data_IF_580359246274
#
_entry.id   IF_580359246274
#
_cell.length_a   1.000
_cell.length_b   1.000
_cell.length_c   1.000
_cell.angle_alpha   90.00
_cell.angle_beta   90.00
_cell.angle_gamma   90.00
#
_symmetry.space_group_name_H-M   'P 1'
#
loop_
_entity.id
_entity.type
_entity.pdbx_description
1 polymer ?
#
# COMPACT_ATOMS: atom_id res chain seq x y z
N UNK A 1 13.00 -15.62 8.83
CA UNK A 1 12.87 -15.34 7.54
C UNK A 1 14.33 -15.05 7.04
N UNK A 2 14.47 -15.43 5.40
CA UNK A 2 16.18 -14.91 5.12
C UNK A 2 15.92 -13.75 5.45
N UNK A 3 17.40 -12.83 5.11
CA UNK A 3 17.48 -11.58 5.70
C UNK A 3 17.52 -10.78 4.72
N UNK A 4 17.37 -11.12 2.87
CA UNK A 4 16.76 -10.16 2.45
C UNK A 4 15.48 -9.92 1.92
N UNK A 5 14.41 -10.64 2.70
CA UNK A 5 13.10 -10.46 2.60
C UNK A 5 12.50 -9.22 3.76
N UNK A 6 13.52 -9.87 4.89
CA UNK A 6 13.14 -8.67 5.89
C UNK A 6 13.64 -7.31 5.18
N UNK A 7 14.82 -7.37 4.72
CA UNK A 7 15.43 -6.12 4.29
C UNK A 7 14.59 -5.35 3.04
N UNK A 8 13.82 -6.19 2.17
CA UNK A 8 12.85 -5.56 1.46
C UNK A 8 11.61 -5.50 1.68
N UNK A 9 10.62 -6.09 2.98
CA UNK A 9 9.55 -5.78 3.96
C UNK A 9 10.01 -4.10 4.82
N UNK A 10 11.41 -4.08 5.02
CA UNK A 10 11.38 -2.75 5.81
C UNK A 10 11.23 -1.56 4.55
N UNK A 11 12.32 -2.12 3.87
CA UNK A 11 12.27 -1.16 2.55
C UNK A 11 11.33 -0.62 2.14
N UNK A 12 9.95 -1.45 2.03
CA UNK A 12 8.92 -1.21 1.16
C UNK A 12 7.69 -0.24 2.61
N UNK A 13 7.70 -0.35 3.68
CA UNK A 13 7.20 -0.03 4.51
C UNK A 13 8.20 1.51 5.02
N UNK A 14 8.87 1.25 4.71
CA UNK A 14 9.76 2.81 4.59
C UNK A 14 9.56 3.75 3.58
N UNK A 15 9.48 3.04 2.45
CA UNK A 15 8.79 3.61 0.80
C UNK A 15 7.78 3.97 1.09
N UNK A 16 6.60 3.82 1.43
CA UNK A 16 5.35 4.14 1.53
C UNK A 16 5.47 4.88 2.72
N UNK A 17 5.65 5.17 4.04
CA UNK A 17 6.05 6.12 4.87
C UNK A 17 6.59 7.53 3.59
N UNK A 18 7.37 7.50 3.12
CA UNK A 18 7.85 8.75 2.96
C UNK A 18 7.29 9.23 1.46
N UNK A 19 6.39 8.30 0.41
CA UNK A 19 5.67 8.81 -0.27
C UNK A 19 4.00 9.07 0.59
N UNK A 20 3.59 8.46 1.10
CA UNK A 20 2.73 9.06 1.91
C UNK A 20 2.87 10.45 2.75
N UNK A 21 3.95 10.84 3.22
CA UNK A 21 4.25 11.72 4.21
C UNK A 21 4.15 12.76 2.72
N UNK A 22 4.97 12.50 2.14
CA UNK A 22 4.86 13.60 0.97
C UNK A 22 3.63 13.99 0.60
N UNK A 23 3.08 13.14 -0.14
CA UNK A 23 1.01 12.90 -0.48
C UNK A 23 0.24 14.58 0.62
N UNK A 24 0.54 13.70 1.90
CA UNK A 24 0.10 14.25 2.88
C UNK A 24 0.66 16.20 3.08
N UNK A 25 1.63 16.08 3.06
CA UNK A 25 1.99 17.66 2.80
C UNK A 25 1.33 18.05 2.15
N UNK A 26 0.60 17.92 1.09
CA UNK A 26 -0.12 19.08 0.48
C UNK A 26 0.22 19.58 -1.23
N UNK A 27 2.07 19.33 -1.09
CA UNK A 27 2.73 20.05 -2.25
C UNK A 27 2.38 19.76 -3.74
N UNK A 28 1.92 18.58 -3.41
CA UNK A 28 1.09 17.78 -4.63
C UNK A 28 -0.43 17.33 -4.76
N UNK A 29 -0.74 18.12 -6.20
CA UNK A 29 -2.19 18.06 -6.50
C UNK A 29 -2.51 16.14 -7.09
N UNK A 30 -2.77 15.84 -5.86
CA UNK A 30 -3.51 13.67 -5.81
C UNK A 30 -4.30 13.64 -6.85
N UNK A 31 -4.88 15.10 -6.79
CA UNK A 31 -6.76 14.60 -7.66
C UNK A 31 -6.11 14.73 -9.42
N UNK A 32 -5.18 15.22 -10.00
CA UNK A 32 -4.65 15.46 -10.51
C UNK A 32 -4.94 14.51 -11.62
N UNK A 33 -5.58 14.36 -12.88
CA UNK A 33 -5.21 12.81 -13.59
C UNK A 33 -4.16 13.05 -14.30
N UNK A 34 -3.29 11.74 -14.31
CA UNK A 34 -2.18 11.97 -15.43
C UNK A 34 -2.38 10.23 -16.54
N UNK A 35 -1.92 10.72 -17.43
CA UNK A 35 -2.09 9.76 -18.87
C UNK A 35 -0.97 8.89 -18.55
N UNK A 36 -1.14 7.88 -17.26
CA UNK A 36 -0.46 6.21 -17.17
C UNK A 36 -1.02 5.12 -16.81
N UNK A 37 -0.83 3.95 -16.48
CA UNK A 37 -1.62 2.72 -16.77
C UNK A 37 -2.46 3.07 -15.04
N UNK A 38 -2.40 3.91 -14.14
CA UNK A 38 -3.41 4.11 -13.16
C UNK A 38 -3.48 5.39 -13.59
N UNK A 39 -4.58 6.11 -13.39
CA UNK A 39 -5.03 7.81 -14.28
C UNK A 39 -4.76 8.21 -13.24
N UNK A 40 -3.80 8.53 -12.33
CA UNK A 40 -3.66 9.55 -11.31
C UNK A 40 -3.15 8.97 -9.86
N UNK A 41 -2.62 9.51 -9.16
CA UNK A 41 -2.20 9.11 -7.37
C UNK A 41 -3.03 8.58 -6.50
N UNK A 42 -4.20 8.82 -6.29
CA UNK A 42 -5.22 8.14 -5.81
C UNK A 42 -5.74 6.48 -6.42
N UNK A 43 -5.79 5.97 -7.65
CA UNK A 43 -5.79 5.25 -8.57
C UNK A 43 -4.18 4.37 -8.55
N UNK A 44 -3.22 5.05 -8.28
CA UNK A 44 -2.34 4.31 -7.85
C UNK A 44 -1.91 3.69 -7.00
N UNK A 45 -2.34 4.83 -5.50
CA UNK A 45 -1.75 4.11 -4.28
C UNK A 45 -3.38 2.98 -4.02
N UNK A 46 -4.31 3.08 -4.58
CA UNK A 46 -5.37 1.85 -4.17
C UNK A 46 -4.73 0.68 -5.09
N UNK A 47 -4.10 0.67 -6.32
CA UNK A 47 -3.60 -0.50 -6.68
C UNK A 47 -2.46 -1.36 -5.96
N UNK A 48 -1.53 0.01 -5.10
CA UNK A 48 -0.32 -0.56 -4.27
C UNK A 48 -1.01 -1.15 -2.99
N UNK A 49 -2.10 -0.39 -2.56
CA UNK A 49 -2.50 -1.34 -0.93
C UNK A 49 -3.25 -2.82 -1.65
N UNK A 50 -4.10 -2.51 -3.11
CA UNK A 50 -4.20 -3.83 -3.54
C UNK A 50 -3.65 -5.00 -3.52
N UNK A 51 -1.91 -4.74 -3.56
CA UNK A 51 -0.91 -5.75 -4.75
C UNK A 51 -0.78 -6.11 -2.81
N UNK A 52 -0.37 -5.28 -1.83
CA UNK A 52 0.16 -5.58 -0.65
C UNK A 52 -1.15 -6.72 0.02
N UNK A 53 -2.41 -6.23 0.02
CA UNK A 53 -3.27 -6.77 0.82
C UNK A 53 -4.04 -8.20 0.24
N UNK A 54 -3.60 -8.45 -1.21
CA UNK A 54 -3.78 -9.53 -2.03
C UNK A 54 -2.96 -10.18 -1.89
N UNK A 55 -1.70 -10.05 -1.76
CA UNK A 55 -0.95 -11.31 -1.47
C UNK A 55 -0.48 -11.87 -0.18
N UNK A 56 -1.07 -10.25 1.01
CA UNK A 56 -1.03 -10.93 1.95
C UNK A 56 -2.13 -12.19 2.29
N UNK A 57 -3.37 -11.67 2.04
CA UNK A 57 -4.17 -13.37 1.86
C UNK A 57 -3.75 -14.24 1.20
N UNK A 58 -3.56 -14.20 -0.16
CA UNK A 58 -2.55 -15.24 -0.55
C UNK A 58 -1.42 -16.30 0.53
N UNK A 59 -0.69 -15.29 0.89
CA UNK A 59 0.51 -16.01 1.99
C UNK A 59 -0.13 -16.52 3.50
N UNK A 60 -1.41 -16.24 3.29
CA UNK A 60 -2.24 -16.63 4.94
C UNK A 60 -3.27 -17.54 4.87
N UNK A 61 -3.15 -18.04 3.03
CA UNK A 61 -4.31 -19.00 2.80
C UNK A 61 -5.27 -18.78 3.05
N UNK A 62 -6.05 -17.59 2.70
CA UNK A 62 -7.27 -16.98 3.04
C UNK A 62 -7.88 -18.01 1.65
N UNK A 63 -9.01 -18.25 1.75
CA UNK A 63 -10.11 -18.83 0.56
C UNK A 63 -10.94 -17.99 -0.46
N UNK A 64 -11.20 -16.98 0.17
CA UNK A 64 -12.03 -15.70 -0.60
C UNK A 64 -10.96 -14.22 -0.52
N UNK A 65 -10.55 -13.85 -1.88
CA UNK A 65 -9.37 -13.19 -1.43
C UNK A 65 -10.48 -11.42 -1.48
N UNK A 66 -10.51 -10.80 -0.44
CA UNK A 66 -10.65 -9.17 -1.01
C UNK A 66 -9.91 -8.07 -1.66
N UNK A 67 -10.04 -7.51 -2.63
CA UNK A 67 -9.22 -6.44 -3.14
C UNK A 67 -9.78 -5.13 -2.62
N UNK A 68 -9.30 -4.84 -1.66
CA UNK A 68 -9.50 -3.60 -1.28
C UNK A 68 -10.22 -2.18 -2.16
N UNK A 69 -9.84 -2.09 -3.18
CA UNK A 69 -10.28 -1.06 -4.50
C UNK A 69 -11.42 -0.95 -4.85
N UNK A 70 -11.90 -2.45 -4.55
CA UNK A 70 -13.39 -2.66 -4.87
C UNK A 70 -14.60 -2.22 -3.85
N UNK A 71 -14.12 -1.74 -2.77
CA UNK A 71 -15.38 -1.38 -2.20
C UNK A 71 -14.77 -0.31 -1.24
N UNK A 72 -13.20 0.68 -1.43
CA UNK A 72 -13.08 1.72 -0.78
C UNK A 72 -13.55 2.36 -1.28
N UNK A 73 -13.90 3.64 -0.45
CA UNK A 73 -14.94 4.38 -0.23
C UNK A 73 -14.41 6.18 0.29
N UNK A 74 -12.84 5.74 0.80
CA UNK A 74 -12.49 6.63 1.84
C UNK A 74 -11.66 7.69 1.01
N UNK A 75 -11.12 8.77 1.59
CA UNK A 75 -10.01 9.51 0.88
C UNK A 75 -8.87 9.24 1.11
N UNK A 76 -7.76 9.93 0.58
CA UNK A 76 -6.08 10.19 0.59
C UNK A 76 -5.84 9.83 2.67
N UNK A 77 -6.14 10.08 3.45
CA UNK A 77 -5.88 10.22 4.60
C UNK A 77 -6.37 8.95 5.15
N UNK A 78 -7.22 8.15 4.64
CA UNK A 78 -7.51 6.34 4.84
C UNK A 78 -7.13 5.80 4.17
N UNK A 79 -7.01 6.22 3.01
CA UNK A 79 -6.20 4.96 2.20
C UNK A 79 -4.46 5.42 2.42
N UNK A 80 -3.98 5.72 2.69
CA UNK A 80 -2.41 6.09 3.23
C UNK A 80 -1.96 5.42 4.51
N UNK A 81 -2.98 5.71 5.40
CA UNK A 81 -3.45 4.80 6.62
C UNK A 81 -3.58 2.86 6.15
N UNK A 82 -4.30 2.90 5.12
CA UNK A 82 -4.53 1.54 5.30
C UNK A 82 -3.11 1.17 4.12
N UNK A 83 -2.62 1.40 3.79
CA UNK A 83 -1.12 1.16 2.98
C UNK A 83 -0.25 1.15 3.93
N UNK A 84 0.03 2.20 4.79
CA UNK A 84 0.87 2.11 5.98
C UNK A 84 0.58 0.85 6.70
N UNK A 85 -0.30 0.64 7.32
CA UNK A 85 -0.95 -0.50 8.31
C UNK A 85 -0.79 -2.13 7.34
N UNK A 86 -0.74 -2.07 6.28
CA UNK A 86 -0.86 -3.38 5.82
C UNK A 86 0.51 -3.54 5.32
N UNK A 87 1.63 -2.38 5.05
CA UNK A 87 2.99 -2.29 5.00
C UNK A 87 3.96 -3.02 6.15
N UNK A 88 3.55 -2.39 7.64
CA UNK A 88 3.47 -2.20 8.69
C UNK A 88 3.49 -4.05 9.54
N UNK A 89 2.65 -4.68 8.69
CA UNK A 89 1.90 -5.89 9.14
C UNK A 89 3.03 -6.91 8.04
N UNK A 90 2.86 -7.15 7.14
CA UNK A 90 3.96 -7.38 5.85
C UNK A 90 5.78 -7.95 7.34
N UNK A 91 6.06 -5.98 6.82
CA UNK A 91 7.68 -5.90 7.80
C UNK A 91 7.60 -6.83 9.05
N UNK A 92 6.50 -6.63 10.26
CA UNK A 92 6.47 -7.52 11.25
C UNK A 92 6.36 -9.04 11.13
N UNK A 93 6.19 -9.72 9.90
CA UNK A 93 5.47 -10.71 10.13
C UNK A 93 6.88 -11.62 9.10
N UNK A 94 7.43 -10.50 8.14
CA UNK A 94 8.90 -10.91 8.14
C UNK A 94 9.67 -11.04 8.98
N UNK A 95 9.90 -10.35 9.54
CA UNK A 95 10.67 -10.01 10.89
C UNK A 95 10.49 -11.23 11.93
N UNK A 96 9.82 -11.93 12.34
CA UNK A 96 9.85 -12.71 13.03
C UNK A 96 10.00 -13.77 13.09
#
# INVERSE_FOLDING_TARGET
MKSWLVSYARYNEWANRRLTDCLMSGVVQVEQPVVSSFPGIMPTLLHMWDAEHIWWQRVKMKDQIDRPSESFSGDLQKLTQHLLLQSAEWASWVSA
#
